data_IF_365804333424
#
_entry.id   IF_365804333424
#
_cell.length_a   1.000
_cell.length_b   1.000
_cell.length_c   1.000
_cell.angle_alpha   90.00
_cell.angle_beta   90.00
_cell.angle_gamma   90.00
#
_symmetry.space_group_name_H-M   'P 1'
#
loop_
_entity.id
_entity.type
_entity.pdbx_description
1 polymer ?
#
# COMPACT_ATOMS: atom_id res chain seq x y z
N UNK A 1 8.83 -3.75 8.78
CA UNK A 1 7.61 -3.41 10.00
C UNK A 1 6.63 -4.51 10.80
N UNK A 2 8.16 -5.62 11.56
CA UNK A 2 8.36 -6.40 12.31
C UNK A 2 7.32 -6.23 13.67
N UNK A 3 6.07 -6.81 14.36
CA UNK A 3 5.12 -6.65 15.14
C UNK A 3 3.82 -5.72 15.34
N UNK A 4 3.45 -5.29 13.86
CA UNK A 4 2.68 -4.38 13.38
C UNK A 4 1.54 -4.67 14.06
N UNK A 5 0.16 -4.07 14.22
CA UNK A 5 -0.71 -4.40 14.98
C UNK A 5 -2.07 -4.14 13.84
N UNK A 6 -3.07 -4.82 14.08
CA UNK A 6 -4.11 -4.60 13.36
C UNK A 6 -4.50 -2.77 13.26
N UNK A 7 -4.61 -2.47 14.42
CA UNK A 7 -4.58 -0.60 14.18
C UNK A 7 -3.65 0.25 13.58
N UNK A 8 -2.24 -0.36 13.70
CA UNK A 8 -1.29 -0.02 12.86
C UNK A 8 -1.14 0.36 11.21
N UNK A 9 -1.25 -1.36 11.24
CA UNK A 9 -1.94 -1.58 9.40
C UNK A 9 -3.21 -0.87 9.10
N UNK A 10 -4.12 -0.44 9.68
CA UNK A 10 -5.17 0.54 9.27
C UNK A 10 -4.96 1.60 9.34
N UNK A 11 -4.38 2.42 9.88
CA UNK A 11 -3.73 3.38 9.81
C UNK A 11 -2.97 3.99 8.96
N UNK A 12 -2.09 3.32 8.47
CA UNK A 12 -1.01 3.07 7.43
C UNK A 12 -2.08 3.03 5.80
N UNK A 13 -3.08 2.22 6.17
CA UNK A 13 -3.80 2.49 5.44
C UNK A 13 -5.27 3.23 4.53
N UNK A 14 -5.52 3.95 5.77
CA UNK A 14 -6.00 4.54 5.65
C UNK A 14 -5.51 6.41 5.41
N UNK A 15 -4.44 6.50 5.44
CA UNK A 15 -3.12 7.86 5.31
C UNK A 15 -3.20 7.60 3.47
N UNK A 16 -2.98 6.41 3.49
CA UNK A 16 -3.04 6.45 1.12
C UNK A 16 -4.20 6.02 1.10
N UNK A 17 -5.34 5.94 1.58
CA UNK A 17 -6.68 6.04 1.07
C UNK A 17 -7.25 7.22 1.51
N UNK A 18 -6.52 8.62 2.31
CA UNK A 18 -6.97 10.15 2.35
C UNK A 18 -6.49 10.54 1.37
N UNK A 19 -5.27 10.05 0.24
CA UNK A 19 -4.73 11.14 -0.89
C UNK A 19 -4.42 10.32 -2.05
N UNK A 20 -5.45 8.99 -2.53
CA UNK A 20 -4.69 8.47 -3.00
C UNK A 20 -5.35 8.86 -4.40
N UNK A 21 -6.36 9.67 -5.00
CA UNK A 21 -6.97 10.13 -5.68
C UNK A 21 -6.25 11.43 -6.52
N UNK A 22 -4.76 11.64 -5.48
CA UNK A 22 -4.16 12.62 -6.00
C UNK A 22 -3.64 11.96 -7.63
N UNK A 23 -2.86 10.74 -7.20
CA UNK A 23 -2.34 10.22 -8.12
C UNK A 23 -3.34 9.74 -9.00
N UNK A 24 -4.56 9.41 -9.05
CA UNK A 24 -5.77 8.15 -9.38
C UNK A 24 -5.26 6.70 -9.08
N UNK A 25 -4.93 6.69 -7.90
CA UNK A 25 -4.52 5.41 -7.46
C UNK A 25 -5.78 4.76 -6.61
N UNK A 26 -6.34 4.00 -6.40
CA UNK A 26 -7.30 3.10 -5.58
C UNK A 26 -6.38 1.93 -4.77
N UNK A 27 -6.46 2.09 -3.51
CA UNK A 27 -5.63 1.05 -2.59
C UNK A 27 -7.51 -0.27 -2.25
N UNK A 28 -7.26 -1.27 -2.56
CA UNK A 28 -8.00 -2.34 -2.45
C UNK A 28 -8.23 -3.06 -1.21
N UNK A 29 -7.19 -3.55 -1.26
CA UNK A 29 -6.57 -4.30 0.39
C UNK A 29 -5.05 -4.36 0.85
N UNK A 30 -5.06 -4.47 2.05
CA UNK A 30 -3.72 -4.49 2.63
C UNK A 30 -3.48 -5.71 3.65
N UNK A 31 -2.40 -6.40 3.76
CA UNK A 31 -2.62 -7.65 4.67
C UNK A 31 -1.17 -7.33 5.34
N UNK A 32 -1.33 -8.23 6.66
CA UNK A 32 0.25 -7.95 7.35
C UNK A 32 0.72 -9.23 7.57
N UNK A 33 1.93 -9.72 7.82
CA UNK A 33 2.21 -10.64 8.69
C UNK A 33 3.21 -10.06 9.54
N UNK A 34 2.93 -10.11 10.85
CA UNK A 34 3.69 -9.37 11.90
C UNK A 34 4.84 -10.03 12.36
N UNK A 35 4.72 -11.42 12.22
CA UNK A 35 6.38 -12.25 12.53
C UNK A 35 7.56 -12.02 11.26
N UNK A 36 6.75 -11.95 10.82
CA UNK A 36 8.26 -11.99 9.21
C UNK A 36 8.45 -9.61 9.62
N UNK A 37 7.17 -8.97 9.61
CA UNK A 37 7.56 -8.33 9.12
C UNK A 37 6.89 -7.56 8.10
N UNK A 38 6.35 -8.58 7.19
CA UNK A 38 5.97 -7.83 5.79
C UNK A 38 4.84 -7.57 5.62
N UNK A 39 4.27 -6.54 4.72
CA UNK A 39 2.86 -5.72 4.10
C UNK A 39 2.86 -6.29 2.84
N UNK A 40 1.62 -6.52 2.40
CA UNK A 40 1.05 -6.52 0.99
C UNK A 40 0.16 -5.70 0.80
N UNK A 41 0.40 -4.86 -0.06
CA UNK A 41 -1.01 -4.11 -0.58
C UNK A 41 -1.35 -4.20 -2.27
N UNK A 42 -2.45 -4.54 -2.50
CA UNK A 42 -3.08 -4.76 -3.35
C UNK A 42 -3.62 -3.13 -3.61
N UNK A 43 -3.52 -2.53 -5.52
CA UNK A 43 -3.91 -1.34 -5.52
C UNK A 43 -4.17 -1.38 -7.22
N UNK A 44 -5.34 -0.42 -7.64
CA UNK A 44 -5.48 -0.17 -9.32
C UNK A 44 -4.66 1.24 -9.41
N UNK A 45 -3.65 1.39 -10.59
CA UNK A 45 -3.38 2.65 -10.47
C UNK A 45 -2.91 2.69 -12.20
N UNK A 46 -2.64 3.86 -12.52
CA UNK A 46 -2.25 4.04 -13.71
C UNK A 46 -0.74 3.76 -14.23
N UNK A 47 0.15 3.32 -12.99
CA UNK A 47 1.35 3.32 -12.81
C UNK A 47 1.93 2.81 -11.43
N UNK A 48 2.99 2.36 -11.76
CA UNK A 48 3.47 1.73 -10.86
C UNK A 48 4.23 3.46 -9.47
N UNK A 49 4.97 4.11 -10.45
CA UNK A 49 5.34 5.11 -9.99
C UNK A 49 4.38 5.94 -9.00
N UNK A 50 3.12 6.18 -9.99
CA UNK A 50 1.95 6.53 -9.09
C UNK A 50 1.34 5.73 -7.84
N UNK A 51 1.42 4.81 -7.54
CA UNK A 51 1.20 4.37 -6.22
C UNK A 51 2.31 4.52 -5.08
N UNK A 52 3.86 4.62 -5.93
CA UNK A 52 4.98 4.66 -4.55
C UNK A 52 4.60 5.89 -4.41
N UNK A 53 4.32 7.17 -5.48
CA UNK A 53 4.27 8.59 -4.62
C UNK A 53 3.23 8.43 -3.87
N UNK A 54 2.09 7.98 -3.78
CA UNK A 54 1.37 7.96 -2.92
C UNK A 54 2.07 7.29 -1.48
N UNK A 55 2.31 6.19 -1.63
CA UNK A 55 2.76 5.70 -0.12
C UNK A 55 4.43 6.37 0.29
N UNK A 56 5.02 6.76 -0.20
CA UNK A 56 5.94 8.19 0.25
C UNK A 56 5.77 9.22 0.74
N UNK A 57 4.25 10.09 0.37
CA UNK A 57 3.33 11.55 0.26
C UNK A 57 3.17 10.50 2.12
N UNK A 58 2.44 9.39 1.95
CA UNK A 58 1.82 8.88 2.90
C UNK A 58 3.15 8.35 4.43
N UNK A 59 3.84 8.44 4.49
CA UNK A 59 5.39 7.97 4.84
C UNK A 59 5.56 6.87 5.05
N UNK A 60 5.05 5.77 3.64
CA UNK A 60 5.63 4.40 4.09
C UNK A 60 5.69 3.52 2.93
N UNK A 61 7.04 4.58 1.99
CA UNK A 61 7.23 3.99 0.95
C UNK A 61 7.56 2.41 0.58
N UNK A 62 6.88 2.23 -0.18
CA UNK A 62 7.00 0.63 -0.35
C UNK A 62 8.30 0.39 -0.66
N UNK A 63 9.01 -1.20 -0.45
CA UNK A 63 10.31 -1.80 -0.40
C UNK A 63 10.02 -1.90 -2.02
N UNK A 64 9.10 -3.00 -2.68
CA UNK A 64 8.71 -3.53 -3.64
C UNK A 64 7.73 -3.57 -4.61
N UNK A 65 7.71 -3.30 -5.68
CA UNK A 65 6.14 -3.03 -6.40
C UNK A 65 6.22 -3.70 -7.67
N UNK A 66 4.99 -4.38 -8.01
CA UNK A 66 5.13 -5.18 -8.96
C UNK A 66 3.59 -5.15 -10.14
N UNK A 67 4.03 -4.76 -11.28
CA UNK A 67 2.00 -4.68 -11.97
C UNK A 67 1.90 -6.01 -12.26
N UNK A 68 0.71 -6.24 -11.66
CA UNK A 68 -0.06 -8.09 -12.13
C UNK A 68 -0.87 -8.16 -12.72
N UNK A 69 -0.69 -7.89 -14.31
CA UNK A 69 -1.71 -6.98 -15.47
C UNK A 69 -2.50 -8.84 -15.45
N UNK A 70 -2.47 -9.84 -15.15
CA UNK A 70 -3.04 -11.32 -14.74
C UNK A 70 -3.25 -11.09 -13.59
N UNK A 71 -4.60 -12.13 -13.31
CA UNK A 71 -5.83 -12.56 -12.02
C UNK A 71 -6.89 -13.62 -12.34
N UNK A 72 -6.96 -13.98 -11.44
CA UNK A 72 -8.07 -15.30 -11.48
C UNK A 72 -9.13 -14.72 -10.61
#
# INVERSE_FOLDING_TARGET
MKGITAEQLREAHNADLAIEKDERVHFQRAWADPESGVVYCLSEAPSAEAVQRIHERAGHKADEIHAVPLSV
#
